data_IF_870826974837
#
_entry.id   IF_870826974837
#
_cell.length_a   1.000
_cell.length_b   1.000
_cell.length_c   1.000
_cell.angle_alpha   90.00
_cell.angle_beta   90.00
_cell.angle_gamma   90.00
#
_symmetry.space_group_name_H-M   'P 1'
#
loop_
_entity.id
_entity.type
_entity.pdbx_description
1 polymer ?
#
# COMPACT_ATOMS: atom_id res chain seq x y z
N UNK A 1 10.34 14.69 -50.12
CA UNK A 1 11.71 13.88 -49.50
C UNK A 1 11.02 14.21 -47.63
N UNK A 2 10.83 13.14 -47.21
CA UNK A 2 11.12 12.46 -46.57
C UNK A 2 12.35 12.27 -45.76
N UNK A 3 12.00 12.82 -44.16
CA UNK A 3 11.90 11.86 -42.85
C UNK A 3 13.06 10.96 -42.60
N UNK A 4 12.98 11.00 -41.35
CA UNK A 4 13.85 10.39 -40.12
C UNK A 4 14.17 10.96 -39.08
N UNK A 5 13.76 11.27 -38.04
CA UNK A 5 13.43 9.68 -37.08
C UNK A 5 15.02 10.19 -36.00
N UNK A 6 14.54 10.75 -34.44
CA UNK A 6 14.05 10.18 -33.67
C UNK A 6 15.33 9.56 -32.63
N UNK A 7 15.71 10.22 -31.57
CA UNK A 7 16.46 9.49 -30.36
C UNK A 7 16.30 10.34 -29.34
N UNK A 8 16.05 9.56 -28.03
CA UNK A 8 16.67 10.11 -26.74
C UNK A 8 15.75 11.06 -25.87
N UNK A 9 14.85 11.72 -25.69
CA UNK A 9 14.20 12.56 -24.92
C UNK A 9 13.84 11.38 -24.05
N UNK A 10 15.34 10.73 -23.14
CA UNK A 10 14.92 10.14 -21.92
C UNK A 10 14.03 10.79 -21.50
N UNK A 11 12.81 10.72 -20.96
CA UNK A 11 12.30 11.70 -20.41
C UNK A 11 12.38 11.19 -18.85
N UNK A 12 12.46 12.40 -18.33
CA UNK A 12 13.32 12.54 -17.28
C UNK A 12 11.98 12.56 -15.85
N UNK A 13 12.30 11.83 -15.21
CA UNK A 13 11.51 11.26 -13.84
C UNK A 13 11.63 13.04 -12.90
N UNK A 14 10.57 13.19 -12.67
CA UNK A 14 10.11 14.59 -12.40
C UNK A 14 10.69 14.63 -11.24
N UNK A 15 11.78 15.65 -10.78
CA UNK A 15 12.68 15.28 -9.38
C UNK A 15 11.62 15.16 -8.26
N UNK A 16 10.93 15.97 -8.55
CA UNK A 16 9.46 15.52 -7.57
C UNK A 16 9.17 14.11 -6.75
N UNK A 17 9.35 13.34 -7.77
CA UNK A 17 8.86 11.70 -7.44
C UNK A 17 10.09 11.00 -7.01
N UNK A 18 11.70 11.76 -6.86
CA UNK A 18 12.64 11.15 -6.17
C UNK A 18 12.29 10.61 -4.61
N UNK A 19 12.58 9.51 -4.31
CA UNK A 19 12.61 9.05 -2.62
C UNK A 19 14.26 10.00 -2.36
N UNK A 20 13.73 10.41 -1.01
CA UNK A 20 14.25 11.40 -0.27
C UNK A 20 16.07 10.60 -0.09
N UNK A 21 17.27 11.62 -0.02
CA UNK A 21 18.40 11.27 0.32
C UNK A 21 18.71 10.18 1.66
N UNK A 22 17.91 10.60 2.65
CA UNK A 22 17.64 9.88 4.09
C UNK A 22 17.53 8.84 4.17
N UNK A 23 17.86 7.42 4.86
CA UNK A 23 17.44 6.40 4.72
C UNK A 23 16.11 5.94 5.09
N UNK A 24 16.17 6.50 6.45
CA UNK A 24 15.00 6.18 7.20
C UNK A 24 13.40 6.74 6.36
N UNK A 25 13.83 8.08 5.72
CA UNK A 25 12.81 8.82 4.85
C UNK A 25 12.45 7.85 4.02
N UNK A 26 13.41 7.61 3.09
CA UNK A 26 13.13 6.83 2.13
C UNK A 26 12.93 5.54 2.30
N UNK A 27 13.02 4.34 3.23
CA UNK A 27 12.25 3.75 3.57
C UNK A 27 10.29 3.98 3.73
N UNK A 28 9.91 5.18 4.92
CA UNK A 28 9.14 5.51 5.18
C UNK A 28 8.20 5.97 3.89
N UNK A 29 8.83 6.76 3.02
CA UNK A 29 8.47 7.22 1.06
C UNK A 29 8.13 5.54 0.72
N UNK A 30 9.06 4.55 0.84
CA UNK A 30 8.77 3.68 0.19
C UNK A 30 7.71 2.36 0.66
N UNK A 31 7.84 3.08 2.05
CA UNK A 31 6.45 1.92 2.73
C UNK A 31 5.07 3.01 2.41
N UNK A 32 5.13 3.91 2.33
CA UNK A 32 3.83 5.15 1.87
C UNK A 32 3.63 4.55 0.64
N UNK A 33 4.39 4.51 -0.30
CA UNK A 33 4.27 4.15 -2.08
C UNK A 33 3.83 2.85 -2.03
N UNK A 34 3.86 1.94 -0.83
CA UNK A 34 3.61 0.06 -1.31
C UNK A 34 1.94 0.50 -0.69
N UNK A 35 2.01 0.97 0.41
CA UNK A 35 0.31 1.21 0.94
C UNK A 35 -0.52 2.21 -0.31
N UNK A 36 -0.29 3.05 -0.37
CA UNK A 36 -0.95 4.25 -1.28
C UNK A 36 -1.05 3.46 -2.67
N UNK A 37 -0.11 3.29 -3.27
CA UNK A 37 0.09 2.75 -4.89
C UNK A 37 0.50 1.59 -5.31
N UNK A 38 0.53 0.57 -3.59
CA UNK A 38 0.88 -0.93 -4.38
C UNK A 38 2.08 -0.90 -5.03
N UNK A 39 2.83 -0.31 -5.10
CA UNK A 39 3.85 -0.08 -6.07
C UNK A 39 5.57 0.45 -5.14
N UNK A 40 6.65 -0.29 -5.38
CA UNK A 40 7.91 0.94 -5.35
C UNK A 40 8.79 2.14 -5.35
N UNK A 41 7.87 2.12 -7.02
CA UNK A 41 8.04 3.32 -7.03
C UNK A 41 7.01 4.28 -7.90
N UNK A 42 6.94 5.62 -7.79
CA UNK A 42 5.89 6.44 -8.96
C UNK A 42 6.60 6.30 -10.50
N UNK A 43 7.27 6.08 -11.11
CA UNK A 43 7.96 6.35 -12.14
C UNK A 43 6.88 5.53 -13.47
N UNK A 44 5.66 4.78 -12.95
CA UNK A 44 4.56 4.43 -13.86
C UNK A 44 3.90 5.17 -14.09
N UNK A 45 3.62 6.63 -13.61
CA UNK A 45 2.48 7.78 -13.31
C UNK A 45 3.38 8.24 -14.21
N UNK A 46 4.30 8.63 -15.21
CA UNK A 46 4.39 9.21 -16.00
C UNK A 46 3.75 8.65 -17.27
N UNK A 47 3.24 7.69 -17.86
CA UNK A 47 2.59 6.68 -18.71
C UNK A 47 1.25 6.46 -18.63
N UNK A 48 0.70 7.81 -18.59
CA UNK A 48 -0.60 7.32 -17.99
C UNK A 48 -2.23 6.92 -19.26
N UNK A 49 -1.22 7.08 -20.24
CA UNK A 49 -2.59 6.45 -21.80
C UNK A 49 -2.19 5.19 -21.98
N UNK A 50 -1.24 4.62 -21.33
CA UNK A 50 -1.35 3.23 -21.27
C UNK A 50 -2.25 2.17 -20.76
N UNK A 51 -2.45 1.14 -21.20
CA UNK A 51 -3.78 0.21 -20.61
C UNK A 51 -2.97 -0.23 -18.93
N UNK A 52 -1.88 -0.51 -18.96
CA UNK A 52 -1.48 -0.85 -18.03
C UNK A 52 -1.88 0.26 -16.52
N UNK A 53 -2.29 1.44 -16.97
CA UNK A 53 -2.62 2.16 -15.98
C UNK A 53 -4.08 2.17 -15.79
N UNK A 54 -5.17 2.16 -16.52
CA UNK A 54 -6.46 1.42 -15.73
C UNK A 54 -6.59 0.43 -15.33
N UNK A 55 -5.41 -0.65 -15.55
CA UNK A 55 -5.62 -1.88 -14.40
C UNK A 55 -4.74 -1.46 -13.40
N UNK A 56 -4.07 -0.46 -13.24
CA UNK A 56 -3.54 -0.34 -12.11
C UNK A 56 -4.49 0.43 -11.35
N UNK A 57 -5.27 1.47 -11.76
CA UNK A 57 -6.60 2.06 -11.19
C UNK A 57 -7.46 0.81 -10.92
N UNK A 58 -7.79 0.24 -11.39
CA UNK A 58 -8.89 -1.15 -11.41
C UNK A 58 -8.79 -1.55 -10.07
N UNK A 59 -7.20 -1.85 -9.84
CA UNK A 59 -6.42 -3.17 -8.75
C UNK A 59 -6.23 -1.96 -7.43
N UNK A 60 -6.31 -1.01 -7.44
CA UNK A 60 -6.12 0.11 -6.19
C UNK A 60 -7.67 0.57 -6.32
N UNK A 61 -8.46 0.80 -6.72
CA UNK A 61 -10.21 0.88 -6.69
C UNK A 61 -10.91 -0.24 -6.24
N UNK A 62 -10.52 -1.71 -6.31
CA UNK A 62 -10.70 -3.34 -5.90
C UNK A 62 -9.86 -3.37 -4.37
N UNK A 63 -8.94 -2.61 -4.61
CA UNK A 63 -8.45 -2.81 -2.72
C UNK A 63 -9.25 -1.83 -1.60
N UNK A 64 -9.24 -0.35 -2.21
CA UNK A 64 -10.21 0.36 -1.27
C UNK A 64 -11.65 0.01 -0.90
N UNK A 65 -12.10 -0.79 -2.02
CA UNK A 65 -13.14 -1.24 -1.82
C UNK A 65 -13.13 -2.52 -0.50
N UNK A 66 -12.52 -3.22 -1.11
CA UNK A 66 -12.42 -4.63 0.15
C UNK A 66 -11.67 -3.83 1.05
N UNK A 67 -11.29 -2.95 1.37
CA UNK A 67 -10.80 -2.25 2.71
C UNK A 67 -12.10 -1.43 3.47
N UNK A 68 -12.92 -0.91 2.23
CA UNK A 68 -13.45 -0.26 3.12
C UNK A 68 -15.14 -1.39 4.01
N UNK A 69 -15.27 -2.14 3.07
CA UNK A 69 -16.26 -3.33 3.31
C UNK A 69 -15.16 -3.79 4.88
N UNK A 70 -14.07 -4.45 4.91
CA UNK A 70 -13.34 -4.77 6.02
C UNK A 70 -13.67 -3.96 7.16
N UNK A 71 -13.00 -2.43 7.02
CA UNK A 71 -13.61 -1.44 8.19
C UNK A 71 -15.03 -1.46 8.39
N UNK A 72 -15.73 -1.42 7.69
CA UNK A 72 -17.43 -1.48 7.71
C UNK A 72 -17.93 -2.49 8.88
N UNK A 73 -17.08 -4.09 8.69
CA UNK A 73 -17.35 -4.97 9.24
C UNK A 73 -16.43 -5.17 10.83
N UNK A 74 -15.53 -4.37 11.00
CA UNK A 74 -15.04 -3.82 12.12
C UNK A 74 -15.73 -2.74 12.89
N UNK A 75 -16.34 -1.80 11.95
CA UNK A 75 -17.24 -0.96 12.56
C UNK A 75 -18.31 -1.87 13.39
N UNK A 76 -19.07 -2.63 12.58
CA UNK A 76 -20.52 -3.00 13.28
C UNK A 76 -20.16 -4.06 14.17
N UNK A 77 -18.71 -4.76 14.51
CA UNK A 77 -18.19 -5.92 15.27
C UNK A 77 -18.21 -5.27 16.83
N UNK A 78 -17.40 -3.47 16.20
CA UNK A 78 -17.37 -2.88 17.77
C UNK A 78 -18.60 -2.14 18.05
N UNK A 79 -19.56 -2.24 17.38
CA UNK A 79 -20.64 -1.48 17.44
C UNK A 79 -21.59 -2.49 18.52
N UNK A 80 -21.25 -3.82 17.77
CA UNK A 80 -22.25 -5.13 18.78
C UNK A 80 -21.83 -4.77 20.08
N UNK A 81 -20.74 -4.63 20.21
CA UNK A 81 -19.92 -5.21 21.39
C UNK A 81 -19.98 -3.55 22.34
N UNK A 82 -20.28 -2.59 21.45
CA UNK A 82 -20.53 -1.06 22.41
C UNK A 82 -22.08 -1.06 23.05
N UNK A 83 -22.54 -1.73 21.91
CA UNK A 83 -24.74 -1.76 22.21
C UNK A 83 -25.01 -3.36 23.35
N UNK A 84 -24.10 -4.06 23.38
CA UNK A 84 -24.76 -5.38 23.61
C UNK A 84 -24.00 -5.34 25.30
N UNK A 85 -24.75 -6.01 25.98
CA UNK A 85 -24.88 -6.10 27.39
C UNK A 85 -23.74 -8.04 26.85
N UNK A 86 -23.11 -8.13 28.27
CA UNK A 86 -22.32 -9.30 28.18
C UNK A 86 -23.32 -10.43 27.92
N UNK A 87 -23.29 -11.50 27.16
CA UNK A 87 -24.42 -12.62 27.70
C UNK A 87 -24.29 -13.32 28.15
N UNK A 88 -22.52 -13.37 28.35
CA UNK A 88 -22.03 -13.82 29.74
C UNK A 88 -21.50 -13.61 30.33
N UNK A 89 -21.02 -12.94 31.67
CA UNK A 89 -20.36 -12.45 32.65
C UNK A 89 -19.06 -13.37 32.45
N UNK A 90 -18.91 -14.52 32.84
CA UNK A 90 -18.03 -15.29 33.28
C UNK A 90 -16.86 -15.74 32.18
N UNK A 91 -17.26 -15.38 30.88
CA UNK A 91 -16.74 -15.87 29.25
C UNK A 91 -15.88 -14.59 28.83
N UNK A 92 -16.58 -13.54 29.13
CA UNK A 92 -15.85 -12.43 28.57
C UNK A 92 -16.41 -10.95 29.35
N UNK A 93 -15.59 -10.78 30.31
CA UNK A 93 -16.11 -9.32 30.92
C UNK A 93 -15.81 -7.90 30.10
N UNK A 94 -15.97 -7.59 28.91
CA UNK A 94 -16.19 -6.51 28.67
C UNK A 94 -16.82 -4.81 29.22
N UNK A 95 -16.88 -5.43 30.36
CA UNK A 95 -17.94 -4.22 30.97
C UNK A 95 -16.33 -3.37 31.59
N UNK A 96 -15.24 -3.51 31.30
CA UNK A 96 -14.12 -2.83 31.98
C UNK A 96 -14.20 -1.87 31.13
N UNK A 97 -13.81 -0.32 32.48
CA UNK A 97 -14.25 0.46 31.26
C UNK A 97 -13.01 0.49 30.17
N UNK A 98 -11.28 0.25 30.62
CA UNK A 98 -10.65 0.06 29.58
C UNK A 98 -10.75 -0.32 28.61
N UNK A 99 -11.59 -1.61 28.27
CA UNK A 99 -12.17 -2.21 26.93
C UNK A 99 -12.85 -1.57 26.30
N UNK A 100 -13.99 -0.97 27.13
CA UNK A 100 -15.00 0.12 26.18
C UNK A 100 -14.15 1.42 26.22
N UNK A 101 -13.26 2.12 26.42
CA UNK A 101 -12.54 3.35 26.14
C UNK A 101 -11.78 2.79 24.66
N UNK A 102 -11.07 1.59 24.96
CA UNK A 102 -9.87 1.44 23.47
C UNK A 102 -11.50 0.83 22.55
N UNK A 103 -12.29 0.20 22.69
CA UNK A 103 -13.60 -0.18 21.58
C UNK A 103 -13.95 1.13 21.02
N UNK A 104 -14.20 2.00 21.81
CA UNK A 104 -14.89 2.94 21.07
C UNK A 104 -13.42 3.93 20.11
N UNK A 105 -12.01 3.61 20.53
CA UNK A 105 -11.44 4.56 19.91
C UNK A 105 -11.20 3.73 18.36
N UNK A 106 -11.21 1.98 18.68
CA UNK A 106 -11.57 1.35 17.42
C UNK A 106 -12.83 2.10 16.52
N UNK A 107 -13.61 2.50 17.04
CA UNK A 107 -14.59 2.58 16.07
C UNK A 107 -14.75 3.70 15.63
N UNK A 108 -14.32 4.63 15.98
CA UNK A 108 -14.21 6.35 15.68
C UNK A 108 -12.88 6.05 14.70
N UNK A 109 -12.17 5.49 14.82
CA UNK A 109 -10.70 4.92 13.81
C UNK A 109 -11.39 4.19 12.55
N UNK A 110 -12.24 3.16 12.81
CA UNK A 110 -13.01 2.33 12.12
C UNK A 110 -13.85 3.13 10.97
N UNK A 111 -14.64 4.13 11.61
CA UNK A 111 -15.60 5.48 10.81
C UNK A 111 -14.69 5.76 10.17
N UNK A 112 -13.53 6.72 10.50
CA UNK A 112 -12.46 7.63 9.85
C UNK A 112 -12.19 6.63 8.39
N UNK A 113 -11.86 5.67 9.02
CA UNK A 113 -11.90 4.83 7.84
C UNK A 113 -12.22 4.60 6.51
N UNK A 114 -13.62 4.79 6.89
CA UNK A 114 -14.76 4.18 5.92
C UNK A 114 -14.95 5.41 5.15
N UNK A 115 -15.01 6.90 5.96
CA UNK A 115 -15.10 8.44 5.14
C UNK A 115 -14.19 8.06 4.47
N UNK A 116 -12.75 8.60 4.75
CA UNK A 116 -11.39 8.93 3.98
C UNK A 116 -11.19 7.56 3.07
N UNK A 117 -11.97 6.57 2.83
CA UNK A 117 -11.58 4.99 2.05
C UNK A 117 -12.89 5.86 0.69
N UNK A 118 -14.36 5.98 1.43
CA UNK A 118 -14.64 6.17 0.16
C UNK A 118 -14.71 7.79 -0.66
N UNK A 119 -14.20 8.47 0.08
CA UNK A 119 -13.88 9.73 -0.28
C UNK A 119 -12.72 9.65 -1.38
N UNK A 120 -11.76 8.89 -1.08
CA UNK A 120 -10.54 8.60 -1.65
C UNK A 120 -10.72 7.81 -3.28
N UNK A 121 -11.89 7.60 -3.06
CA UNK A 121 -12.42 6.26 -4.04
C UNK A 121 -13.04 7.02 -5.11
N UNK A 122 -14.27 8.14 -4.59
CA UNK A 122 -14.85 9.16 -5.61
C UNK A 122 -13.71 9.84 -5.67
N UNK A 123 -12.76 10.15 -5.06
CA UNK A 123 -11.66 11.52 -6.16
C UNK A 123 -10.73 10.11 -7.36
N UNK A 124 -10.31 8.56 -7.29
CA UNK A 124 -10.24 8.39 -8.49
C UNK A 124 -11.07 7.77 -9.08
N UNK A 125 -12.10 7.60 -8.83
CA UNK A 125 -13.23 7.85 -9.65
C UNK A 125 -13.18 8.88 -10.91
N UNK A 126 -13.36 10.50 -10.40
CA UNK A 126 -13.52 11.22 -11.09
C UNK A 126 -12.16 11.70 -11.39
N UNK A 127 -10.93 11.39 -11.38
CA UNK A 127 -9.73 11.65 -11.88
C UNK A 127 -9.58 10.67 -12.72
N UNK A 128 -10.34 9.16 -12.89
CA UNK A 128 -9.88 8.91 -14.02
C UNK A 128 -11.16 9.49 -15.32
N UNK A 129 -12.34 9.86 -14.66
CA UNK A 129 -13.05 9.89 -16.01
C UNK A 129 -12.66 11.45 -16.44
N UNK A 130 -12.02 12.27 -15.89
CA UNK A 130 -11.32 13.74 -16.28
C UNK A 130 -9.54 13.14 -16.53
N UNK A 131 -9.19 13.37 -17.62
CA UNK A 131 -7.70 13.38 -18.10
C UNK A 131 -6.61 13.83 -17.46
N UNK A 132 -6.78 14.64 -15.93
CA UNK A 132 -6.66 15.93 -15.51
C UNK A 132 -4.96 15.35 -14.66
N UNK A 133 -4.53 14.06 -14.99
CA UNK A 133 -3.62 13.77 -14.61
C UNK A 133 -2.25 14.27 -14.96
N UNK A 134 -2.69 14.90 -15.81
CA UNK A 134 -1.53 15.74 -16.13
C UNK A 134 -1.22 17.27 -14.89
N UNK A 135 -2.20 17.54 -14.32
CA UNK A 135 -2.18 18.26 -13.28
C UNK A 135 -1.17 17.89 -12.50
N UNK A 136 -0.58 16.04 -11.85
CA UNK A 136 -0.21 15.70 -11.22
C UNK A 136 1.53 15.79 -11.78
N UNK A 137 1.25 16.25 -12.54
CA UNK A 137 2.75 16.39 -13.26
C UNK A 137 3.72 17.59 -12.88
N UNK A 138 2.39 18.75 -12.72
CA UNK A 138 3.31 20.04 -11.67
C UNK A 138 3.15 20.48 -10.82
N UNK A 139 2.68 19.21 -9.66
CA UNK A 139 2.82 19.43 -8.92
C UNK A 139 3.48 19.34 -7.79
N UNK A 140 4.08 20.46 -6.94
CA UNK A 140 5.27 20.45 -5.95
C UNK A 140 4.98 18.98 -4.98
N UNK A 141 6.22 18.46 -4.72
CA UNK A 141 7.21 17.55 -3.80
C UNK A 141 6.17 16.94 -2.51
N UNK A 142 5.87 18.74 -1.59
CA UNK A 142 5.01 18.43 -0.56
C UNK A 142 3.77 18.28 -1.07
N UNK A 143 2.98 18.71 -1.67
CA UNK A 143 1.57 17.92 -2.48
C UNK A 143 1.33 16.73 -2.85
N UNK A 144 2.24 16.17 -3.53
CA UNK A 144 2.53 14.62 -3.88
C UNK A 144 2.35 13.76 -2.36
N UNK A 145 3.16 14.19 -1.91
CA UNK A 145 3.77 13.76 -0.48
C UNK A 145 2.32 13.75 0.44
N UNK A 146 1.84 14.34 0.79
CA UNK A 146 0.44 14.90 1.23
C UNK A 146 -0.64 13.98 0.51
N UNK A 147 -0.82 14.06 -0.74
CA UNK A 147 -1.35 13.22 -1.74
C UNK A 147 -1.80 11.15 -1.24
N UNK A 148 -0.15 10.82 -1.51
CA UNK A 148 0.16 9.46 -0.94
C UNK A 148 -0.45 9.08 0.56
N UNK A 149 0.03 10.28 1.42
CA UNK A 149 -0.17 10.42 2.65
C UNK A 149 -1.55 9.61 2.90
N UNK A 150 -2.95 11.23 2.11
CA UNK A 150 -4.06 10.86 2.48
C UNK A 150 -4.54 9.54 1.68
N UNK A 151 -3.83 9.11 0.06
CA UNK A 151 -4.25 7.92 -0.13
C UNK A 151 -3.96 6.61 0.86
N UNK A 152 -2.96 6.45 1.69
CA UNK A 152 -2.65 5.43 2.40
C UNK A 152 -3.48 5.68 4.03
N UNK A 153 -4.12 6.96 4.48
CA UNK A 153 -4.58 6.99 5.30
C UNK A 153 -5.82 6.47 6.10
N UNK A 154 -6.28 5.65 4.96
CA UNK A 154 -7.82 4.82 5.07
C UNK A 154 -7.39 3.58 6.29
N UNK A 155 -5.67 3.08 5.38
CA UNK A 155 -5.17 1.87 5.25
C UNK A 155 -4.79 1.82 7.05
N UNK A 156 -4.47 3.46 7.20
CA UNK A 156 -3.33 3.45 8.46
C UNK A 156 -4.85 2.56 9.63
N UNK A 157 -5.75 4.13 9.27
CA UNK A 157 -6.78 4.04 10.05
C UNK A 157 -7.60 2.72 10.20
N UNK A 158 -7.68 2.07 9.56
CA UNK A 158 -8.11 0.63 9.16
C UNK A 158 -6.83 -0.39 9.98
N UNK A 159 -6.05 -0.07 9.85
CA UNK A 159 -4.89 -1.01 10.59
C UNK A 159 -4.76 -0.42 12.42
N UNK A 160 -5.04 0.56 12.51
CA UNK A 160 -5.00 1.19 14.10
C UNK A 160 -6.59 0.87 14.55
N UNK A 161 -7.68 0.86 13.96
CA UNK A 161 -8.99 0.55 14.10
C UNK A 161 -9.06 -1.28 15.02
N UNK A 162 -8.04 -2.05 14.01
CA UNK A 162 -8.10 -3.71 14.15
C UNK A 162 -6.95 -3.59 14.95
N UNK A 163 -5.88 -3.12 15.50
CA UNK A 163 -5.22 -3.30 16.23
C UNK A 163 -5.73 -2.98 17.46
N UNK A 164 -6.55 -1.88 18.40
CA UNK A 164 -6.87 -1.29 19.23
C UNK A 164 -8.38 -2.27 19.41
N UNK A 165 -9.00 -2.18 18.65
CA UNK A 165 -9.98 -3.92 19.18
C UNK A 165 -9.90 -5.03 19.01
N UNK A 166 -8.50 -5.34 18.69
CA UNK A 166 -8.13 -6.89 18.95
C UNK A 166 -7.30 -6.31 20.74
N UNK A 167 -6.83 -5.31 20.99
CA UNK A 167 -6.26 -4.87 21.95
C UNK A 167 -7.70 -5.46 23.22
N UNK A 168 -8.93 -4.48 23.48
CA UNK A 168 -9.65 -4.73 23.78
C UNK A 168 -10.68 -5.70 24.02
N UNK A 169 -10.51 -6.20 23.16
CA UNK A 169 -10.51 -8.08 23.30
C UNK A 169 -9.95 -8.76 24.16
N UNK A 170 -8.73 -8.85 23.58
CA UNK A 170 -7.39 -9.47 24.79
C UNK A 170 -7.54 -8.73 25.72
N UNK A 171 -7.89 -7.95 26.28
CA UNK A 171 -8.53 -7.38 27.63
C UNK A 171 -9.70 -8.11 28.37
N UNK A 172 -10.59 -7.91 27.47
CA UNK A 172 -11.96 -8.57 27.87
C UNK A 172 -12.00 -10.19 28.22
N UNK A 173 -11.02 -10.76 27.36
CA UNK A 173 -11.06 -12.20 27.38
C UNK A 173 -10.08 -12.94 28.38
N UNK A 174 -8.78 -11.85 28.56
CA UNK A 174 -8.20 -12.52 30.10
C UNK A 174 -8.04 -11.69 30.91
N UNK A 175 -9.31 -11.09 31.35
CA UNK A 175 -10.28 -10.40 32.46
C UNK A 175 -11.09 -11.84 33.20
N UNK A 176 -11.38 -12.68 32.30
CA UNK A 176 -12.39 -14.29 32.08
C UNK A 176 -11.56 -15.18 33.20
N UNK A 177 -12.36 -15.47 34.21
CA UNK A 177 -12.05 -16.99 35.05
C UNK A 177 -12.48 -18.17 34.30
N UNK A 178 -12.57 -18.05 32.98
CA UNK A 178 -12.02 -19.47 32.31
C UNK A 178 -11.11 -19.50 31.53
N UNK A 179 -10.30 -20.42 32.24
CA UNK A 179 -9.11 -21.06 31.45
C UNK A 179 -9.44 -21.35 30.30
N UNK A 180 -10.40 -22.20 29.36
CA UNK A 180 -9.73 -22.25 28.35
C UNK A 180 -10.39 -20.81 27.20
N UNK A 181 -11.19 -20.02 27.59
CA UNK A 181 -11.33 -18.75 26.86
C UNK A 181 -10.28 -17.54 27.51
N UNK A 182 -8.98 -17.80 27.97
CA UNK A 182 -7.71 -17.75 28.12
C UNK A 182 -6.59 -18.64 26.95
N UNK A 183 -6.85 -19.82 27.07
CA UNK A 183 -6.15 -20.43 26.31
C UNK A 183 -6.43 -20.19 25.03
N UNK A 184 -7.51 -20.24 24.13
CA UNK A 184 -7.97 -19.67 23.05
C UNK A 184 -7.41 -18.09 22.78
N UNK A 185 -7.37 -17.13 23.70
CA UNK A 185 -6.74 -16.04 23.52
C UNK A 185 -5.40 -15.88 23.24
N UNK A 186 -4.68 -16.63 24.19
CA UNK A 186 -3.10 -16.56 24.09
C UNK A 186 -2.58 -17.40 22.53
N UNK A 187 -3.86 -18.68 22.03
CA UNK A 187 -3.62 -18.68 20.79
C UNK A 187 -3.84 -17.85 19.77
N UNK A 188 -5.16 -17.13 19.82
CA UNK A 188 -5.06 -16.44 18.95
C UNK A 188 -4.09 -15.12 18.73
N UNK A 189 -3.56 -14.58 20.15
CA UNK A 189 -2.33 -13.17 19.84
C UNK A 189 -1.40 -14.07 19.03
N UNK A 190 -0.76 -15.82 19.58
CA UNK A 190 0.40 -16.46 18.78
C UNK A 190 -0.05 -16.01 17.37
N UNK A 191 -1.13 -16.40 17.13
CA UNK A 191 -1.88 -16.60 15.54
C UNK A 191 -1.62 -15.03 14.93
N UNK A 192 -1.44 -14.13 15.15
CA UNK A 192 -1.92 -12.70 15.03
C UNK A 192 -0.20 -12.30 14.89
N UNK A 193 0.82 -12.37 15.83
CA UNK A 193 1.88 -12.17 15.88
C UNK A 193 2.61 -12.93 15.48
N UNK A 194 2.48 -14.30 14.79
CA UNK A 194 3.16 -15.21 13.68
C UNK A 194 2.60 -14.41 12.58
N UNK A 195 1.50 -14.24 11.90
CA UNK A 195 0.88 -13.71 10.85
C UNK A 195 1.75 -12.79 10.79
N UNK A 196 1.69 -11.56 11.72
CA UNK A 196 2.54 -10.62 11.38
C UNK A 196 3.71 -10.38 11.11
N UNK A 197 4.43 -10.62 11.98
CA UNK A 197 6.14 -11.38 11.44
C UNK A 197 6.35 -12.23 10.52
N UNK A 198 5.56 -12.84 9.80
CA UNK A 198 5.88 -13.74 8.70
C UNK A 198 5.64 -12.62 7.29
N UNK A 199 4.60 -11.73 7.61
CA UNK A 199 4.20 -10.89 6.74
C UNK A 199 5.24 -9.74 6.48
N UNK A 200 5.75 -9.40 8.03
CA UNK A 200 7.15 -8.16 7.82
C UNK A 200 8.32 -9.20 7.32
N UNK A 201 8.86 -10.60 7.35
CA UNK A 201 10.00 -11.26 6.88
C UNK A 201 9.51 -10.96 5.29
N UNK A 202 8.27 -11.75 4.88
CA UNK A 202 7.93 -11.43 3.23
C UNK A 202 8.07 -10.50 2.69
N UNK A 203 7.85 -9.18 3.45
CA UNK A 203 8.25 -7.57 2.91
C UNK A 203 9.88 -7.46 3.03
N UNK A 204 10.67 -7.94 4.43
CA UNK A 204 11.87 -8.25 4.24
C UNK A 204 13.02 -8.46 2.91
N UNK A 205 12.33 -10.14 2.80
CA UNK A 205 12.72 -10.48 1.88
C UNK A 205 12.68 -10.45 0.13
N UNK A 206 11.23 -9.88 0.15
CA UNK A 206 11.16 -9.49 -1.28
C UNK A 206 11.68 -7.74 -1.47
N UNK A 207 11.63 -7.09 -0.31
CA UNK A 207 12.30 -5.88 -0.02
C UNK A 207 13.84 -5.64 -0.43
N UNK A 208 14.46 -6.95 -0.20
CA UNK A 208 15.83 -7.41 -0.68
C UNK A 208 16.05 -7.36 -1.60
N UNK A 209 16.36 -6.54 -3.10
CA UNK A 209 17.18 -6.21 -4.30
C UNK A 209 17.92 -6.99 -4.43
N UNK A 210 18.39 -8.10 -5.02
CA UNK A 210 19.54 -8.74 -5.42
C UNK A 210 20.65 -7.68 -5.41
N UNK A 211 21.32 -8.27 -4.53
CA UNK A 211 23.33 -7.43 -4.55
C UNK A 211 23.72 -7.84 -5.88
N UNK A 212 23.39 -7.22 -6.79
CA UNK A 212 23.97 -6.94 -8.20
C UNK A 212 25.58 -6.86 -8.55
N UNK A 213 25.90 -8.16 -8.52
CA UNK A 213 27.49 -8.41 -8.96
C UNK A 213 27.99 -7.60 -8.85
N UNK A 214 29.38 -7.83 -8.28
CA UNK A 214 30.54 -6.98 -9.13
C UNK A 214 30.80 -6.66 -10.25
N UNK A 215 31.15 -5.29 -10.30
CA UNK A 215 31.47 -4.37 -11.26
C UNK A 215 33.11 -5.26 -11.46
N UNK A 216 33.12 -6.57 -12.89
CA UNK A 216 34.50 -6.20 -12.86
C UNK A 216 34.84 -5.71 -14.16
N UNK A 217 35.60 -4.64 -14.23
CA UNK A 217 35.93 -3.65 -15.06
C UNK A 217 36.56 -4.10 -16.62
N UNK A 218 36.99 -3.31 -17.38
CA UNK A 218 37.13 -4.09 -18.94
C UNK A 218 37.97 -4.85 -19.51
N UNK A 219 37.60 -5.42 -20.58
CA UNK A 219 38.79 -5.67 -21.70
C UNK A 219 38.53 -5.73 -23.22
N UNK A 220 39.61 -4.93 -23.23
CA UNK A 220 39.10 -4.53 -25.05
C UNK A 220 39.31 -5.60 -25.24
N UNK A 221 38.62 -4.99 -27.18
CA UNK A 221 39.45 -5.47 -28.35
C UNK A 221 39.52 -6.77 -28.61
N UNK A 222 38.93 -7.18 -29.55
CA UNK A 222 39.41 -8.15 -30.89
C UNK A 222 38.35 -7.44 -32.06
N UNK A 223 38.84 -6.81 -32.89
CA UNK A 223 38.76 -6.09 -34.31
C UNK A 223 38.43 -7.51 -35.17
N UNK A 224 37.04 -7.33 -35.85
CA UNK A 224 36.72 -8.97 -36.39
C UNK A 224 35.63 -8.36 -37.52
N UNK A 225 36.61 -8.19 -39.23
CA UNK A 225 36.44 -7.76 -40.52
C UNK A 225 34.57 -7.07 -40.89
N UNK A 226 35.42 -5.86 -41.24
CA UNK A 226 34.39 -6.03 -42.61
C UNK A 226 34.46 -6.71 -43.62
N UNK A 227 33.49 -7.30 -43.52
CA UNK A 227 33.27 -7.97 -44.70
C UNK A 227 31.93 -7.04 -45.56
N UNK A 228 32.49 -6.15 -46.32
CA UNK A 228 32.23 -5.53 -47.60
C UNK A 228 31.23 -6.91 -48.64
N UNK A 229 30.41 -7.15 -48.89
CA UNK A 229 29.31 -7.60 -50.01
C UNK A 229 28.40 -6.46 -50.62
N UNK A 230 28.50 -5.56 -51.00
CA UNK A 230 28.20 -4.71 -51.78
C UNK A 230 26.53 -5.91 -52.82
N UNK A 231 25.16 -5.54 -52.77
CA UNK A 231 24.61 -4.79 -53.33
C UNK A 231 23.96 -5.85 -55.20
N UNK A 232 23.84 -6.21 -55.25
CA UNK A 232 22.64 -5.84 -56.51
C UNK A 232 21.77 -6.47 -56.67
N UNK A 233 19.73 -7.03 -56.88
CA UNK A 233 19.51 -7.65 -57.98
C UNK A 233 18.29 -7.00 -57.75
N UNK A 234 18.24 -5.81 -58.99
CA UNK A 234 16.88 -5.03 -59.51
C UNK A 234 15.55 -5.95 -59.61
N UNK A 235 14.49 -4.82 -58.92
CA UNK A 235 13.25 -5.39 -60.16
C UNK A 235 12.84 -3.94 -61.33
N UNK A 236 12.49 -4.30 -62.90
CA UNK A 236 12.13 -3.95 -63.78
C UNK A 236 13.06 -3.54 -64.68
#
# INVERSE_FOLDING_TARGET
MATSESANSVSQVPENCRAPNNPILKLAFKILCIIAVSRESLDHWKDTKNKDWKEHVSIMVNRFQNTNVTAGLVLATTTLFLSSPPPVEHLMAYNSTISYIIAMISFDAALLSVISGSAVLVIYETSTAHKDMETLKHMPRYQVIALLLWLAWPSICLSVATCFLFVAIFIACFGSDNIVVNIITILACVAFLSNGALTLYVFAVVGKKPANGKKNTPTQVIDMHHASIGAACLPR
#
